data_IF_750176058484
#
_entry.id   IF_750176058484
#
_cell.length_a   1.000
_cell.length_b   1.000
_cell.length_c   1.000
_cell.angle_alpha   90.00
_cell.angle_beta   90.00
_cell.angle_gamma   90.00
#
_symmetry.space_group_name_H-M   'P 1'
#
loop_
_entity.id
_entity.type
_entity.pdbx_description
1 polymer ?
#
# COMPACT_ATOMS: atom_id res chain seq x y z
N UNK A 1 -12.60 2.25 -1.83
CA UNK A 1 -12.89 2.71 -0.51
C UNK A 1 -13.17 1.61 0.29
N UNK A 2 -12.56 1.72 1.77
CA UNK A 2 -12.60 0.62 2.54
C UNK A 2 -13.70 0.56 3.34
N UNK A 3 -14.59 1.56 3.65
CA UNK A 3 -15.78 1.59 4.23
C UNK A 3 -17.04 1.01 3.39
N UNK A 4 -17.28 1.54 1.95
CA UNK A 4 -17.85 0.86 1.10
C UNK A 4 -17.83 -0.97 1.50
N UNK A 5 -16.45 -1.38 1.30
CA UNK A 5 -15.90 -2.70 1.33
C UNK A 5 -16.51 -3.46 2.62
N UNK A 6 -16.33 -2.64 3.77
CA UNK A 6 -17.06 -3.33 4.83
C UNK A 6 -18.88 -2.93 5.26
N UNK A 7 -19.05 -2.37 4.51
CA UNK A 7 -20.59 -2.13 4.66
C UNK A 7 -21.43 -3.07 3.81
N UNK A 8 -21.08 -2.83 2.20
CA UNK A 8 -21.76 -4.06 1.52
C UNK A 8 -20.48 -5.22 0.56
N UNK A 9 -19.24 -5.72 1.40
CA UNK A 9 -18.87 -6.58 0.63
C UNK A 9 -18.94 -7.97 1.07
N UNK A 10 -18.49 -8.80 1.09
CA UNK A 10 -18.92 -10.45 1.40
C UNK A 10 -17.68 -10.38 2.56
N UNK A 11 -17.25 -9.43 3.24
CA UNK A 11 -16.67 -9.98 4.58
C UNK A 11 -18.23 -10.04 5.78
N UNK A 12 -19.14 -10.93 5.60
CA UNK A 12 -20.16 -11.08 6.32
C UNK A 12 -19.67 -11.51 7.72
N UNK A 13 -19.58 -10.49 8.65
CA UNK A 13 -19.11 -11.11 9.98
C UNK A 13 -19.01 -9.50 11.12
N UNK A 14 -18.43 -8.50 10.19
CA UNK A 14 -18.27 -7.70 10.70
C UNK A 14 -18.20 -5.87 10.17
N UNK A 15 -19.52 -5.55 9.95
CA UNK A 15 -19.71 -4.34 9.51
C UNK A 15 -18.91 -3.38 10.16
N UNK A 16 -17.84 -2.23 10.24
CA UNK A 16 -17.89 -0.97 11.28
C UNK A 16 -18.34 -0.10 11.34
N UNK A 17 -19.09 -0.29 12.86
CA UNK A 17 -19.86 0.90 13.29
C UNK A 17 -19.70 2.03 13.14
N UNK A 18 -20.73 3.25 12.85
CA UNK A 18 -20.74 4.43 12.62
C UNK A 18 -19.42 5.34 13.56
N UNK A 19 -19.78 4.63 14.99
CA UNK A 19 -19.20 5.55 15.88
C UNK A 19 -17.39 5.01 15.67
N UNK A 20 -17.04 4.04 15.33
CA UNK A 20 -15.99 3.80 15.07
C UNK A 20 -15.26 4.36 13.78
N UNK A 21 -16.17 4.34 12.62
CA UNK A 21 -15.70 5.05 11.89
C UNK A 21 -15.05 6.95 12.23
N UNK A 22 -16.24 7.50 13.30
CA UNK A 22 -16.00 8.61 13.54
C UNK A 22 -14.67 8.68 14.43
N UNK A 23 -14.62 8.04 15.21
CA UNK A 23 -13.12 7.81 15.79
C UNK A 23 -11.88 7.33 15.24
N UNK A 24 -12.03 6.88 14.02
CA UNK A 24 -10.59 6.49 13.19
C UNK A 24 -10.40 7.82 12.63
N UNK A 25 -11.25 8.58 12.47
CA UNK A 25 -10.81 10.20 11.63
C UNK A 25 -10.33 11.45 12.62
N UNK A 26 -10.83 10.77 13.90
CA UNK A 26 -10.45 12.11 14.87
C UNK A 26 -8.80 12.09 14.54
N UNK A 27 -8.85 13.69 14.76
CA UNK A 27 -7.04 14.45 14.57
C UNK A 27 -6.45 14.25 12.96
N UNK A 28 -7.44 13.40 11.88
CA UNK A 28 -6.74 13.25 10.92
C UNK A 28 -7.23 14.47 9.79
N UNK A 29 -7.49 15.32 9.99
CA UNK A 29 -7.76 16.57 9.58
C UNK A 29 -6.58 17.70 9.73
N UNK A 30 -5.28 17.74 9.55
CA UNK A 30 -4.19 18.43 10.27
C UNK A 30 -4.23 18.83 11.54
N UNK A 31 -4.27 17.47 12.01
CA UNK A 31 -4.87 17.47 13.98
C UNK A 31 -5.91 17.59 14.58
N UNK A 32 -7.14 18.63 13.39
CA UNK A 32 -8.48 18.66 14.17
C UNK A 32 -9.02 17.45 13.23
N UNK A 33 -10.72 17.69 13.95
CA UNK A 33 -11.90 16.48 13.87
C UNK A 33 -12.85 16.96 12.92
N UNK A 34 -12.97 16.56 12.00
CA UNK A 34 -14.36 16.90 11.43
C UNK A 34 -15.48 16.89 12.15
N UNK A 35 -16.80 17.78 11.62
CA UNK A 35 -17.91 17.20 12.01
C UNK A 35 -18.31 16.46 12.17
N UNK A 36 -18.70 16.13 13.66
CA UNK A 36 -19.37 14.36 13.31
C UNK A 36 -20.93 14.21 12.41
N UNK A 37 -21.51 15.37 11.99
CA UNK A 37 -22.67 15.79 11.47
C UNK A 37 -22.30 15.06 10.14
N UNK A 38 -21.38 15.41 9.84
CA UNK A 38 -20.84 15.66 8.15
C UNK A 38 -20.40 14.18 7.91
N UNK A 39 -19.74 13.53 8.82
CA UNK A 39 -19.14 11.69 9.09
C UNK A 39 -20.66 11.06 9.54
N UNK A 40 -21.49 11.49 10.23
CA UNK A 40 -22.55 10.62 10.18
C UNK A 40 -23.23 10.53 8.88
N UNK A 41 -23.75 11.94 8.65
CA UNK A 41 -24.38 11.82 6.84
C UNK A 41 -23.31 10.92 5.74
N UNK A 42 -22.19 11.05 5.61
CA UNK A 42 -21.48 10.12 4.48
C UNK A 42 -21.31 9.04 5.09
N UNK A 43 -21.12 8.37 5.95
CA UNK A 43 -21.63 7.51 6.86
C UNK A 43 -22.79 6.40 6.32
N UNK A 44 -24.04 7.16 6.84
CA UNK A 44 -25.36 6.60 6.51
C UNK A 44 -25.35 6.90 4.57
N UNK A 45 -24.72 7.82 4.05
CA UNK A 45 -25.41 7.87 2.65
C UNK A 45 -24.38 6.83 1.78
N UNK A 46 -22.96 5.99 2.11
CA UNK A 46 -22.24 5.18 1.94
C UNK A 46 -23.02 3.57 2.69
N UNK A 47 -23.92 3.58 3.59
CA UNK A 47 -24.72 2.43 3.93
C UNK A 47 -25.89 2.42 3.12
N UNK A 48 -26.62 3.41 2.92
CA UNK A 48 -27.97 3.52 2.61
C UNK A 48 -27.92 3.11 0.86
N UNK A 49 -26.98 3.58 0.00
CA UNK A 49 -25.94 3.62 -0.94
C UNK A 49 -25.00 2.69 -1.36
N UNK A 50 -24.46 1.73 -2.09
CA UNK A 50 -23.44 1.27 -2.53
C UNK A 50 -22.77 1.90 -3.19
N UNK A 51 -21.88 2.08 -3.32
CA UNK A 51 -21.21 2.64 -4.65
C UNK A 51 -20.59 1.45 -5.33
N UNK A 52 -20.99 1.88 -6.73
CA UNK A 52 -20.23 1.13 -7.72
C UNK A 52 -19.03 2.08 -8.37
N UNK A 53 -17.59 1.46 -8.09
CA UNK A 53 -16.94 1.80 -8.71
C UNK A 53 -16.65 1.89 -10.05
N UNK A 54 -16.39 3.04 -10.84
CA UNK A 54 -16.57 2.82 -12.28
C UNK A 54 -15.12 1.62 -12.65
N UNK A 55 -15.40 0.44 -12.59
CA UNK A 55 -14.49 -0.24 -13.09
C UNK A 55 -14.84 -0.08 -14.84
N UNK A 56 -14.12 0.36 -15.36
CA UNK A 56 -13.63 0.45 -17.30
C UNK A 56 -14.22 -0.88 -17.66
N UNK A 57 -15.17 -0.87 -18.59
CA UNK A 57 -15.77 -2.44 -18.80
C UNK A 57 -14.75 -3.20 -19.57
N UNK A 58 -13.32 -3.30 -20.14
CA UNK A 58 -12.63 -3.95 -20.08
C UNK A 58 -12.42 -5.12 -18.81
N UNK A 59 -12.46 -4.98 -17.86
CA UNK A 59 -11.92 -5.79 -16.96
C UNK A 59 -13.05 -7.57 -16.60
N UNK A 60 -14.21 -6.90 -17.27
CA UNK A 60 -15.66 -7.87 -16.60
C UNK A 60 -15.17 -9.19 -17.89
N UNK A 61 -14.14 -9.47 -18.64
CA UNK A 61 -13.87 -10.80 -19.15
C UNK A 61 -12.76 -11.56 -18.46
N UNK A 62 -12.43 -11.11 -17.96
CA UNK A 62 -11.19 -12.36 -17.13
C UNK A 62 -11.79 -13.65 -16.19
N UNK A 63 -12.97 -12.94 -15.35
CA UNK A 63 -13.21 -13.85 -14.51
C UNK A 63 -14.31 -15.38 -15.01
N UNK A 64 -14.54 -15.31 -16.17
CA UNK A 64 -14.73 -16.34 -16.69
C UNK A 64 -14.19 -17.97 -17.05
N UNK A 65 -12.52 -18.07 -17.01
CA UNK A 65 -11.32 -18.81 -17.41
C UNK A 65 -12.17 -19.86 -16.41
N UNK A 66 -12.44 -21.15 -16.97
CA UNK A 66 -12.48 -22.43 -16.16
C UNK A 66 -11.36 -22.88 -15.44
N UNK A 67 -11.63 -23.11 -13.90
CA UNK A 67 -10.43 -23.96 -13.14
C UNK A 67 -10.47 -25.27 -13.43
N UNK A 68 -9.05 -25.06 -14.65
CA UNK A 68 -8.68 -26.15 -14.56
C UNK A 68 -7.98 -27.13 -13.40
N UNK A 69 -8.57 -28.80 -13.49
CA UNK A 69 -8.29 -29.62 -12.30
C UNK A 69 -7.04 -29.62 -11.74
N UNK A 70 -6.63 -29.32 -10.87
CA UNK A 70 -5.38 -28.92 -10.30
C UNK A 70 -4.70 -30.34 -10.06
N UNK A 71 -3.53 -30.38 -10.47
CA UNK A 71 -3.07 -32.03 -9.78
C UNK A 71 -2.05 -31.79 -9.08
N UNK A 72 -2.12 -32.44 -7.75
CA UNK A 72 -1.03 -32.00 -6.57
C UNK A 72 0.16 -32.41 -6.78
N UNK A 73 0.39 -31.08 -7.09
CA UNK A 73 2.06 -30.87 -6.54
C UNK A 73 2.47 -29.30 -6.52
N UNK A 74 3.03 -28.90 -4.94
CA UNK A 74 3.26 -27.94 -4.56
C UNK A 74 3.27 -26.69 -4.82
N UNK A 75 2.73 -26.07 -3.58
CA UNK A 75 3.14 -25.03 -3.00
C UNK A 75 3.60 -24.18 -3.90
N UNK A 76 3.43 -23.02 -4.53
CA UNK A 76 3.98 -21.28 -4.01
C UNK A 76 3.32 -20.92 -5.04
N UNK A 77 1.87 -20.59 -4.69
CA UNK A 77 1.50 -18.96 -5.31
C UNK A 77 2.76 -18.08 -4.39
N UNK A 78 3.32 -17.05 -5.08
CA UNK A 78 4.15 -15.94 -4.47
C UNK A 78 4.58 -14.88 -5.34
N UNK A 79 3.49 -13.82 -4.68
CA UNK A 79 3.99 -12.77 -5.94
C UNK A 79 5.80 -12.31 -6.41
N UNK A 80 5.62 -11.48 -7.35
CA UNK A 80 7.07 -11.77 -8.02
C UNK A 80 7.28 -10.12 -7.45
N UNK A 81 6.45 -9.26 -6.62
CA UNK A 81 7.16 -8.71 -5.71
C UNK A 81 8.01 -9.17 -4.52
N UNK A 82 7.45 -10.04 -4.32
CA UNK A 82 8.21 -10.90 -2.92
C UNK A 82 9.06 -12.49 -3.80
N UNK A 83 9.11 -12.73 -4.69
CA UNK A 83 10.04 -13.73 -5.09
C UNK A 83 10.31 -13.28 -6.55
N UNK A 84 11.94 -12.27 -6.36
CA UNK A 84 12.98 -11.98 -7.75
C UNK A 84 12.84 -13.24 -8.24
N UNK A 85 12.68 -14.05 -9.68
CA UNK A 85 13.09 -14.99 -10.31
C UNK A 85 15.17 -14.32 -10.92
N UNK A 86 15.59 -15.17 -9.77
CA UNK A 86 17.03 -15.64 -9.91
C UNK A 86 17.13 -15.59 -11.12
N UNK A 87 17.74 -15.08 -12.36
CA UNK A 87 17.93 -15.64 -13.36
C UNK A 87 19.62 -15.27 -13.43
N UNK A 88 20.40 -16.46 -13.54
CA UNK A 88 21.97 -16.82 -13.68
C UNK A 88 22.31 -15.91 -14.83
N UNK A 89 21.76 -15.27 -15.69
CA UNK A 89 22.29 -14.70 -16.63
C UNK A 89 22.11 -13.20 -16.58
N UNK A 90 21.44 -13.29 -15.26
CA UNK A 90 21.14 -11.68 -15.25
C UNK A 90 22.01 -10.69 -15.02
N UNK A 91 22.01 -9.47 -15.87
CA UNK A 91 23.49 -8.70 -15.97
C UNK A 91 23.73 -7.74 -14.17
N UNK A 92 24.70 -8.46 -13.58
CA UNK A 92 25.28 -7.58 -12.06
C UNK A 92 26.00 -5.95 -12.73
N UNK A 93 24.97 -5.24 -12.27
CA UNK A 93 25.65 -3.83 -12.73
C UNK A 93 26.60 -3.62 -11.80
N UNK A 94 26.56 -4.21 -10.70
CA UNK A 94 27.02 -3.43 -8.93
C UNK A 94 27.00 -4.61 -8.07
N UNK A 95 28.19 -5.03 -7.69
CA UNK A 95 28.34 -6.13 -6.99
C UNK A 95 29.16 -5.42 -5.81
N UNK A 96 28.43 -6.03 -4.72
CA UNK A 96 29.14 -5.74 -2.77
C UNK A 96 28.77 -5.40 -1.96
N UNK A 97 29.19 -5.28 -0.97
CA UNK A 97 28.38 -5.60 0.42
C UNK A 97 27.29 -4.21 0.29
N UNK A 98 26.23 -3.92 0.80
CA UNK A 98 25.43 -2.90 0.97
C UNK A 98 24.99 -2.74 2.24
N UNK A 99 25.93 -1.48 3.00
CA UNK A 99 25.39 -1.12 4.54
C UNK A 99 24.20 -0.53 3.99
N UNK A 100 23.26 -0.67 4.94
CA UNK A 100 22.05 -0.60 5.72
C UNK A 100 22.44 1.27 6.61
N UNK A 101 21.88 1.83 5.90
CA UNK A 101 21.86 3.23 6.93
C UNK A 101 21.10 2.99 7.88
N UNK A 102 21.62 2.79 9.11
CA UNK A 102 20.97 3.25 10.32
C UNK A 102 20.79 4.03 11.12
N UNK A 103 20.12 5.25 11.42
CA UNK A 103 20.05 6.00 12.12
C UNK A 103 19.43 5.80 13.99
N UNK A 104 20.75 5.53 14.26
CA UNK A 104 20.04 5.37 15.95
C UNK A 104 21.30 6.33 16.96
N UNK A 105 19.97 6.90 17.81
CA UNK A 105 20.62 7.79 18.81
C UNK A 105 21.84 7.20 19.60
N UNK A 106 22.43 7.34 20.21
CA UNK A 106 23.54 7.03 21.15
C UNK A 106 23.04 6.24 22.55
N UNK A 107 21.64 5.99 22.39
CA UNK A 107 20.62 5.38 23.33
C UNK A 107 20.66 4.32 22.53
N UNK A 108 20.57 4.03 21.40
CA UNK A 108 20.42 2.76 20.48
C UNK A 108 19.10 2.52 20.47
N UNK A 109 18.15 3.57 20.61
CA UNK A 109 16.64 3.83 20.03
C UNK A 109 16.74 4.43 18.62
N UNK A 110 15.73 3.67 17.86
CA UNK A 110 15.54 3.89 16.19
C UNK A 110 14.85 5.59 16.35
N UNK A 111 15.73 6.62 15.46
CA UNK A 111 15.21 7.84 15.62
C UNK A 111 14.27 8.28 14.62
N UNK A 112 13.07 8.97 15.26
CA UNK A 112 12.00 9.20 14.25
C UNK A 112 12.68 10.04 13.03
N UNK A 113 12.82 9.83 11.69
CA UNK A 113 13.32 10.80 10.77
C UNK A 113 11.96 11.36 9.84
N UNK A 114 12.26 12.45 10.53
CA UNK A 114 11.49 13.77 9.80
C UNK A 114 11.87 13.99 8.43
N UNK A 115 11.72 14.01 7.46
CA UNK A 115 12.01 14.44 5.91
C UNK A 115 12.36 15.48 6.01
N UNK A 116 13.29 16.07 5.99
CA UNK A 116 14.32 17.40 5.60
C UNK A 116 14.50 17.90 4.27
N UNK A 117 13.94 18.66 3.83
CA UNK A 117 14.35 18.64 2.21
C UNK A 117 15.56 18.91 1.53
N UNK A 118 15.98 18.33 0.40
CA UNK A 118 17.09 17.78 -0.36
C UNK A 118 17.61 19.14 -0.34
N UNK A 119 18.87 19.56 0.38
CA UNK A 119 19.95 20.41 0.01
C UNK A 119 20.63 19.96 -2.05
N UNK A 120 20.66 20.59 -2.90
CA UNK A 120 20.70 20.59 -4.18
C UNK A 120 22.38 21.15 -3.90
N UNK A 121 23.35 20.19 -4.51
CA UNK A 121 24.74 21.22 -5.11
C UNK A 121 25.12 19.61 -6.25
N UNK A 122 25.46 20.19 -7.27
CA UNK A 122 26.41 21.14 -7.85
C UNK A 122 27.34 20.19 -8.09
N UNK A 123 27.87 20.49 -9.63
CA UNK A 123 28.05 19.55 -10.63
C UNK A 123 29.75 19.44 -10.45
N UNK A 124 30.26 18.44 -11.15
CA UNK A 124 31.44 18.12 -11.07
C UNK A 124 32.37 17.17 -12.39
N UNK A 125 33.03 18.02 -13.14
CA UNK A 125 33.28 17.38 -14.53
C UNK A 125 33.71 15.94 -14.15
N UNK A 126 33.57 15.38 -15.75
CA UNK A 126 34.85 14.04 -15.86
C UNK A 126 35.92 14.29 -16.27
N UNK A 127 36.86 13.67 -15.70
CA UNK A 127 38.01 13.16 -16.47
C UNK A 127 38.62 11.58 -16.59
N UNK A 128 39.18 10.77 -17.42
CA UNK A 128 39.49 9.99 -17.84
C UNK A 128 41.08 9.69 -17.45
N UNK A 129 41.53 8.52 -16.89
CA UNK A 129 42.74 8.05 -16.62
C UNK A 129 43.20 7.04 -17.86
N UNK A 130 44.21 7.25 -18.19
CA UNK A 130 44.86 6.48 -19.26
C UNK A 130 44.79 5.07 -19.10
#
# INVERSE_FOLDING_TARGET
MLLNTDLHGQNIGRSMPCHEFVTNLDGMKDGQNFPKEQLKALYSSIRNEKLEWAMDEEEQGSALMPRRPSTPSSRKKSNPFLTLAHDANAATYKQGLLARKVHAEADGKKSECHPSPRHQMGGGAVTPVA
#
